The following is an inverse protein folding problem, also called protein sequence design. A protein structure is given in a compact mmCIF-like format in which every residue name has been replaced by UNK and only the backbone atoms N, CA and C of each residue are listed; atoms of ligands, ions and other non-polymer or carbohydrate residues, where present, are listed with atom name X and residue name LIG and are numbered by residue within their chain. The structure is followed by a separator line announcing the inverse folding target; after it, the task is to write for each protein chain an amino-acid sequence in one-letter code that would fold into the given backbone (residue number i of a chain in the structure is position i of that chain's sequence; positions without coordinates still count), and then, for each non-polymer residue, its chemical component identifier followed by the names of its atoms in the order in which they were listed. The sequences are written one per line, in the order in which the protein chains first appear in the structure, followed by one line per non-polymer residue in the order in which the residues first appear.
data_IF_377492923065
#
_entry.id   IF_377492923065
#
_cell.length_a   1.000
_cell.length_b   1.000
_cell.length_c   1.000
_cell.angle_alpha   90.00
_cell.angle_beta   90.00
_cell.angle_gamma   90.00
#
_symmetry.space_group_name_H-M   'P 1'
#
loop_
_entity.id
_entity.type
_entity.pdbx_description
1 polymer ?
#
# COMPACT_ATOMS: atom_id res chain seq x y z
N UNK A 1 11.93 -1.01 8.32
CA UNK A 1 11.80 -2.12 8.02
C UNK A 1 10.30 -2.45 8.90
N UNK A 2 8.87 -2.25 8.68
CA UNK A 2 7.51 -2.53 8.91
C UNK A 2 7.58 -3.93 8.32
N UNK A 3 7.13 -4.41 10.41
CA UNK A 3 6.71 -5.38 10.80
C UNK A 3 5.29 -5.94 10.87
N UNK A 4 4.97 -7.05 10.53
CA UNK A 4 3.61 -7.52 10.64
C UNK A 4 2.74 -7.02 11.58
N UNK A 5 1.70 -6.57 12.02
CA UNK A 5 1.21 -6.36 12.97
C UNK A 5 1.04 -4.59 13.29
N UNK A 6 1.93 -3.84 12.44
CA UNK A 6 2.29 -2.30 12.47
C UNK A 6 1.05 -1.91 12.10
N UNK A 7 0.49 -0.45 13.15
CA UNK A 7 -0.60 0.22 12.87
C UNK A 7 0.26 1.67 11.45
N UNK A 8 -0.43 1.45 10.84
CA UNK A 8 -0.30 2.44 9.40
C UNK A 8 -1.18 3.84 9.21
N UNK A 9 -1.13 4.53 9.34
CA UNK A 9 -2.00 5.52 9.05
C UNK A 9 -2.06 5.54 7.36
N UNK A 10 -3.48 6.41 7.05
CA UNK A 10 -3.69 6.55 5.80
C UNK A 10 -4.05 7.48 5.21
N UNK A 11 -3.67 8.63 4.30
CA UNK A 11 -4.15 9.56 3.64
C UNK A 11 -5.39 9.33 2.78
N UNK A 12 -6.38 9.13 3.09
CA UNK A 12 -8.01 8.73 2.83
C UNK A 12 -8.79 8.14 4.18
N UNK A 13 -9.63 8.79 3.83
CA UNK A 13 -10.27 9.20 5.50
C UNK A 13 -11.71 9.11 4.74
N UNK A 14 -12.74 9.63 5.80
CA UNK A 14 -14.50 9.59 5.26
C UNK A 14 -14.68 10.30 3.90
N UNK A 15 -13.93 11.46 3.57
CA UNK A 15 -14.28 12.19 2.77
C UNK A 15 -14.32 11.15 1.02
N UNK A 16 -13.30 10.56 1.51
CA UNK A 16 -13.13 9.59 0.28
C UNK A 16 -13.35 8.37 0.43
N UNK A 17 -14.77 7.99 1.26
CA UNK A 17 -15.39 6.56 1.29
C UNK A 17 -14.76 5.79 2.34
N UNK A 18 -13.94 5.71 2.84
CA UNK A 18 -13.04 5.13 4.07
C UNK A 18 -13.92 4.86 4.81
N UNK A 19 -14.24 3.07 5.51
CA UNK A 19 -14.61 3.41 6.50
C UNK A 19 -14.17 1.78 7.27
N UNK A 20 -14.77 1.84 8.78
CA UNK A 20 -13.81 0.85 9.21
C UNK A 20 -14.38 -0.73 8.81
N UNK A 21 -13.07 -1.32 8.84
CA UNK A 21 -13.77 -2.88 8.31
C UNK A 21 -13.26 -3.30 6.62
N UNK A 22 -13.18 -1.80 6.18
CA UNK A 22 -12.03 -1.69 4.75
C UNK A 22 -11.03 -2.35 4.61
N UNK A 23 -10.90 -3.57 3.63
CA UNK A 23 -9.46 -4.16 3.65
C UNK A 23 -9.27 -3.28 2.15
N UNK A 24 -7.91 -2.86 2.56
CA UNK A 24 -7.26 -2.59 0.99
C UNK A 24 -5.63 -3.11 0.90
N UNK A 25 -5.66 -3.40 -0.58
CA UNK A 25 -4.51 -3.67 -1.15
C UNK A 25 -3.20 -3.02 -1.13
N UNK A 26 -2.17 -3.34 -0.71
CA UNK A 26 -1.19 -2.34 -1.25
C UNK A 26 -0.35 -3.19 -2.25
N UNK A 27 0.17 -2.39 -2.76
CA UNK A 27 0.83 -2.25 -3.95
C UNK A 27 2.44 -1.73 -3.85
N UNK A 28 3.56 -2.43 -4.26
CA UNK A 28 4.72 -2.17 -4.05
C UNK A 28 5.01 -1.46 -5.24
N UNK A 29 5.26 -0.06 -5.45
CA UNK A 29 5.54 0.40 -6.98
C UNK A 29 6.77 -0.15 -7.14
N UNK A 30 7.08 -1.07 -8.23
CA UNK A 30 8.41 -1.45 -8.82
C UNK A 30 9.05 -0.39 -9.48
N UNK A 31 9.93 -0.09 -9.35
CA UNK A 31 11.02 1.23 -9.60
C UNK A 31 11.19 0.90 -11.31
N UNK A 32 11.62 1.75 -11.81
CA UNK A 32 12.25 1.79 -13.39
C UNK A 32 13.24 1.08 -13.45
N UNK A 33 13.03 -0.29 -14.03
CA UNK A 33 14.16 -1.08 -14.09
C UNK A 33 14.97 -1.05 -15.84
N UNK A 34 16.16 -0.97 -15.99
CA UNK A 34 16.65 -1.18 -17.34
C UNK A 34 16.57 -2.23 -17.79
N UNK A 35 15.92 -2.12 -18.77
CA UNK A 35 15.81 -3.32 -19.98
C UNK A 35 17.24 -3.88 -19.88
N UNK A 36 17.40 -5.26 -19.52
CA UNK A 36 18.88 -5.60 -20.36
C UNK A 36 18.52 -6.04 -22.10
N UNK A 37 17.46 -5.85 -22.31
CA UNK A 37 17.34 -6.47 -23.61
C UNK A 37 17.85 -4.89 -24.40
N UNK A 38 16.68 -4.33 -23.93
CA UNK A 38 16.62 -2.80 -25.05
C UNK A 38 17.44 -1.43 -24.19
N UNK A 39 17.71 -1.62 -23.42
CA UNK A 39 18.55 -0.85 -22.52
C UNK A 39 18.16 0.36 -21.86
N UNK A 40 16.49 0.32 -22.44
CA UNK A 40 15.48 1.18 -21.68
C UNK A 40 15.04 1.49 -20.41
N UNK A 41 14.47 2.54 -20.05
CA UNK A 41 13.87 2.65 -18.44
C UNK A 41 12.58 2.17 -18.73
N UNK A 42 12.39 0.46 -18.45
CA UNK A 42 10.51 0.02 -18.39
C UNK A 42 10.37 0.16 -16.87
N UNK A 43 8.66 0.57 -16.79
CA UNK A 43 8.19 0.93 -15.58
C UNK A 43 7.71 -0.88 -15.22
N UNK A 44 8.45 -1.34 -14.07
CA UNK A 44 8.03 -2.49 -14.25
C UNK A 44 6.23 -2.62 -13.06
N UNK A 45 5.97 -3.63 -13.57
CA UNK A 45 4.01 -3.75 -12.68
C UNK A 45 4.16 -3.87 -11.63
N UNK A 46 3.35 -3.28 -11.36
CA UNK A 46 3.06 -3.50 -9.19
C UNK A 46 2.94 -4.10 -8.79
N UNK A 47 3.51 -5.07 -7.61
CA UNK A 47 3.69 -6.25 -6.86
C UNK A 47 2.45 -5.77 -5.83
N UNK A 48 1.85 -7.22 -5.93
CA UNK A 48 1.13 -7.09 -4.40
C UNK A 48 1.94 -7.56 -3.17
N UNK A 49 1.81 -6.25 -2.37
CA UNK A 49 2.87 -6.70 -1.44
C UNK A 49 2.40 -6.50 -0.07
N UNK A 50 1.08 -6.94 -0.16
CA UNK A 50 0.43 -6.82 1.45
C UNK A 50 -0.92 -6.30 1.48
N UNK A 51 -1.84 -6.41 2.80
CA UNK A 51 -3.17 -6.47 2.88
C UNK A 51 -3.51 -5.58 4.31
N UNK A 52 -4.16 -4.62 3.86
CA UNK A 52 -4.52 -3.49 5.63
C UNK A 52 -6.03 -3.57 5.63
N UNK A 53 -6.08 -4.16 7.18
CA UNK A 53 -7.68 -4.00 8.06
C UNK A 53 -7.83 -2.31 8.21
N UNK A 54 -8.86 -1.26 7.49
CA UNK A 54 -9.31 -0.54 8.72
C UNK A 54 -9.79 -0.45 9.83
N UNK A 55 -9.18 0.19 11.11
CA UNK A 55 -10.29 -0.14 12.26
C UNK A 55 -10.88 0.98 12.57
N UNK A 56 -9.84 2.24 12.51
CA UNK A 56 -10.73 3.74 12.56
C UNK A 56 -10.60 5.00 11.27
N UNK A 57 -11.59 5.27 11.08
CA UNK A 57 -11.13 6.49 9.79
C UNK A 57 -11.87 7.48 10.52
N UNK A 58 -11.27 8.95 10.16
CA UNK A 58 -11.45 10.62 10.39
C UNK A 58 -11.92 10.80 9.22
N UNK A 59 -12.08 12.14 8.84
CA UNK A 59 -12.65 12.90 7.95
C UNK A 59 -11.85 13.14 7.11
N UNK A 60 -10.02 13.06 7.22
CA UNK A 60 -9.56 12.69 5.57
C UNK A 60 -7.89 11.70 5.78
N UNK A 61 -8.18 11.31 7.00
CA UNK A 61 -7.42 10.22 7.26
C UNK A 61 -8.06 8.82 8.08
N UNK A 62 -7.22 7.89 7.79
CA UNK A 62 -7.54 6.58 8.51
C UNK A 62 -6.07 5.57 9.26
N UNK A 63 -6.59 5.09 10.03
CA UNK A 63 -5.94 3.73 10.99
C UNK A 63 -5.88 2.86 10.18
N UNK A 64 -4.96 1.63 9.62
CA UNK A 64 -5.26 0.64 9.05
C UNK A 64 -4.03 -0.63 10.23
N UNK A 65 -4.34 -1.87 10.35
CA UNK A 65 -3.53 -2.85 10.61
C UNK A 65 -2.77 -3.69 9.25
N UNK A 66 -1.93 -3.60 9.24
CA UNK A 66 -0.79 -5.03 8.28
C UNK A 66 -1.16 -6.13 8.71
N UNK A 67 -2.04 -6.84 7.90
CA UNK A 67 -2.56 -7.99 7.74
C UNK A 67 -1.43 -9.31 7.43
N UNK A 68 -1.36 -9.09 6.20
CA UNK A 68 -0.08 -10.04 5.30
C UNK A 68 0.93 -9.16 5.05
N UNK A 69 2.48 -9.10 5.11
CA UNK A 69 3.41 -8.76 4.51
C UNK A 69 4.29 -9.66 3.70
N UNK A 70 4.19 -9.89 2.43
CA UNK A 70 5.06 -11.11 1.76
C UNK A 70 6.36 -10.64 1.68
N UNK A 71 6.76 -9.46 1.34
CA UNK A 71 7.79 -8.57 1.05
C UNK A 71 8.31 -7.85 2.49
N UNK A 72 9.44 -6.92 2.72
CA UNK A 72 9.71 -5.84 4.01
C UNK A 72 9.06 -4.41 2.66
N UNK A 73 8.26 -3.70 3.72
CA UNK A 73 7.21 -3.00 3.01
C UNK A 73 7.71 -1.44 3.62
N UNK A 74 8.29 -0.65 2.72
CA UNK A 74 8.63 0.91 3.00
C UNK A 74 7.87 1.87 3.33
N UNK A 75 8.03 2.53 4.43
CA UNK A 75 6.99 3.66 4.67
C UNK A 75 6.90 4.47 3.29
N UNK A 76 6.14 5.36 2.58
CA UNK A 76 5.70 5.63 1.15
C UNK A 76 5.08 5.10 0.05
N UNK A 77 4.41 4.07 0.02
CA UNK A 77 4.10 2.91 -1.26
C UNK A 77 2.77 3.85 -1.07
N UNK A 78 2.07 3.16 -2.44
CA UNK A 78 1.05 4.06 -2.69
C UNK A 78 -0.05 3.13 -3.20
N UNK A 79 -1.17 3.57 -2.22
CA UNK A 79 -2.36 2.72 -1.92
C UNK A 79 -3.74 3.01 -2.60
N UNK A 80 -4.27 2.18 -3.20
CA UNK A 80 -4.79 2.04 -4.29
C UNK A 80 -5.76 1.43 -3.75
N UNK A 81 -7.62 2.07 -3.59
CA UNK A 81 -8.71 1.09 -3.68
C UNK A 81 -8.55 -0.15 -5.03
N UNK A 82 -9.39 -1.31 -4.89
CA UNK A 82 -9.96 -1.78 -6.42
C UNK A 82 -11.13 -1.22 -7.16
#
# INVERSE_FOLDING_TARGET
MVGQYQGVVLDLGRQQGIEPGHVLAIYQANGKMKDPVTGKDVKLPDELAGTLLVFRTFDRVSYALLMKSTRPIHVLDTVRAP
#
